data_IF_494891518045
#
_entry.id   IF_494891518045
#
_cell.length_a   1.000
_cell.length_b   1.000
_cell.length_c   1.000
_cell.angle_alpha   90.00
_cell.angle_beta   90.00
_cell.angle_gamma   90.00
#
_symmetry.space_group_name_H-M   'P 1'
#
loop_
_entity.id
_entity.type
_entity.pdbx_description
1 polymer ?
#
# COMPACT_ATOMS: atom_id res chain seq x y z
N UNK A 1 -34.57 46.23 39.05
CA UNK A 1 -33.93 46.67 37.77
C UNK A 1 -32.37 46.73 37.83
N UNK A 2 -31.69 46.70 39.08
CA UNK A 2 -30.64 46.03 39.52
C UNK A 2 -29.94 44.67 39.04
N UNK A 3 -31.12 43.74 38.92
CA UNK A 3 -30.32 42.40 38.72
C UNK A 3 -29.73 42.07 37.58
N UNK A 4 -29.66 42.77 36.82
CA UNK A 4 -29.18 42.69 35.23
C UNK A 4 -27.84 42.98 35.25
N UNK A 5 -27.51 44.21 36.32
CA UNK A 5 -26.03 44.45 35.95
C UNK A 5 -25.35 43.58 36.99
N UNK A 6 -25.65 42.50 37.61
CA UNK A 6 -24.64 41.57 38.54
C UNK A 6 -25.10 40.46 38.24
N UNK A 7 -24.32 39.93 36.82
CA UNK A 7 -24.17 38.87 36.94
C UNK A 7 -23.51 37.75 37.72
N UNK A 8 -24.59 36.70 38.30
CA UNK A 8 -24.06 35.87 39.34
C UNK A 8 -22.65 35.02 38.86
N UNK A 9 -22.14 35.21 39.86
CA UNK A 9 -20.24 34.57 39.48
C UNK A 9 -20.63 33.45 40.26
N UNK A 10 -20.61 32.63 39.11
CA UNK A 10 -20.27 30.94 39.34
C UNK A 10 -19.03 30.85 39.80
N UNK A 11 -18.81 30.48 41.54
CA UNK A 11 -17.47 29.78 41.81
C UNK A 11 -17.33 28.90 41.38
N UNK A 12 -16.28 28.51 39.99
CA UNK A 12 -16.22 27.69 38.93
C UNK A 12 -15.16 27.00 39.85
N UNK A 13 -15.73 26.21 40.76
CA UNK A 13 -14.85 24.79 41.15
C UNK A 13 -13.31 24.77 40.79
N UNK A 14 -12.64 24.92 41.30
CA UNK A 14 -11.45 24.32 40.34
C UNK A 14 -11.37 22.90 40.23
N UNK A 15 -11.96 23.45 38.83
CA UNK A 15 -11.40 21.51 37.93
C UNK A 15 -10.31 20.93 38.34
N UNK A 16 -9.86 20.36 38.66
CA UNK A 16 -8.69 19.60 38.55
C UNK A 16 -7.73 19.67 37.20
N UNK A 17 -7.03 20.10 36.49
CA UNK A 17 -6.45 20.45 35.38
C UNK A 17 -6.73 19.03 34.61
N UNK A 18 -7.16 18.51 33.27
CA UNK A 18 -7.07 17.54 32.60
C UNK A 18 -6.07 17.55 32.66
N UNK A 19 -5.34 16.40 33.09
CA UNK A 19 -3.68 16.10 32.47
C UNK A 19 -3.60 16.37 30.65
N UNK A 20 -2.32 17.03 30.65
CA UNK A 20 -2.48 17.44 29.08
C UNK A 20 -2.02 15.98 28.13
N UNK A 21 -1.85 14.91 29.07
CA UNK A 21 -1.23 13.68 28.30
C UNK A 21 -2.89 13.03 27.84
N UNK A 22 -3.81 13.20 28.79
CA UNK A 22 -4.91 12.67 28.51
C UNK A 22 -5.56 13.50 27.23
N UNK A 23 -5.60 14.50 27.33
CA UNK A 23 -5.67 15.37 25.79
C UNK A 23 -5.36 14.55 24.60
N UNK A 24 -4.06 14.39 24.70
CA UNK A 24 -3.84 13.74 23.66
C UNK A 24 -4.21 12.04 23.29
N UNK A 25 -4.88 11.61 24.03
CA UNK A 25 -5.39 10.47 23.97
C UNK A 25 -5.72 10.19 22.61
N UNK A 26 -7.17 10.87 22.33
CA UNK A 26 -7.78 10.77 21.44
C UNK A 26 -7.25 11.10 19.86
N UNK A 27 -6.07 11.64 19.70
CA UNK A 27 -5.18 11.99 18.49
C UNK A 27 -4.16 11.16 18.48
N UNK A 28 -3.48 10.17 19.59
CA UNK A 28 -3.09 9.36 19.71
C UNK A 28 -3.45 7.85 19.41
N UNK A 29 -4.54 7.86 19.30
CA UNK A 29 -5.74 6.63 19.03
C UNK A 29 -5.76 7.08 17.63
N UNK A 30 -6.27 8.07 16.87
CA UNK A 30 -6.80 8.32 15.55
C UNK A 30 -5.01 7.83 15.03
N UNK A 31 -4.18 8.36 15.31
CA UNK A 31 -2.80 7.88 14.95
C UNK A 31 -2.24 6.99 14.31
N UNK A 32 -2.74 5.65 15.71
CA UNK A 32 -2.05 4.51 15.27
C UNK A 32 -3.03 3.99 14.80
N UNK A 33 -4.61 4.21 14.69
CA UNK A 33 -5.27 3.47 13.51
C UNK A 33 -5.49 3.54 12.50
N UNK A 34 -5.03 4.96 11.80
CA UNK A 34 -5.03 5.01 10.18
C UNK A 34 -3.37 4.61 10.20
N UNK A 35 -2.40 4.50 11.29
CA UNK A 35 -1.00 3.59 10.87
C UNK A 35 -1.40 2.24 10.46
N UNK A 36 -2.32 1.94 11.30
CA UNK A 36 -2.42 -0.07 11.18
C UNK A 36 -3.62 0.30 9.71
N UNK A 37 -4.27 1.07 9.88
CA UNK A 37 -5.13 0.58 8.35
C UNK A 37 -4.50 0.97 7.10
N UNK A 38 -3.40 2.07 7.16
CA UNK A 38 -2.60 2.18 5.91
C UNK A 38 -1.26 1.53 5.16
N UNK A 39 -0.52 1.98 6.34
CA UNK A 39 0.92 1.58 6.24
C UNK A 39 1.38 0.23 6.66
N UNK A 40 0.90 -0.55 7.52
CA UNK A 40 0.66 -1.66 7.54
C UNK A 40 0.45 -2.78 6.45
N UNK A 41 -0.80 -3.01 5.70
CA UNK A 41 -0.63 -3.46 4.13
C UNK A 41 -0.06 -2.73 2.86
N UNK A 42 0.24 -1.22 3.24
CA UNK A 42 0.88 -0.84 1.87
C UNK A 42 2.40 -1.32 1.81
N UNK A 43 3.03 -1.58 3.06
CA UNK A 43 4.39 -2.32 3.91
C UNK A 43 3.97 -4.00 3.20
N UNK A 44 3.15 -4.73 3.48
CA UNK A 44 2.60 -5.87 2.85
C UNK A 44 2.79 -5.88 1.49
N UNK A 45 2.03 -5.60 1.07
CA UNK A 45 1.94 -5.67 -0.91
C UNK A 45 3.44 -4.57 -1.25
N UNK A 46 4.06 -4.36 -0.75
CA UNK A 46 5.31 -3.27 -1.34
C UNK A 46 6.04 -4.83 -1.28
N UNK A 47 6.63 -5.84 -0.09
CA UNK A 47 7.02 -6.96 0.35
C UNK A 47 6.92 -8.26 -0.97
N UNK A 48 5.53 -7.93 -0.94
CA UNK A 48 5.08 -9.33 -1.96
C UNK A 48 5.36 -8.68 -3.32
N UNK A 49 5.08 -7.33 -3.90
CA UNK A 49 5.68 -7.31 -4.74
C UNK A 49 6.95 -7.61 -5.35
N UNK A 50 8.30 -7.05 -4.13
CA UNK A 50 9.42 -7.25 -4.34
C UNK A 50 9.87 -8.85 -4.38
N UNK A 51 9.34 -9.23 -3.85
CA UNK A 51 9.13 -11.30 -3.73
C UNK A 51 9.12 -11.33 -4.97
N UNK A 52 8.19 -11.46 -5.64
CA UNK A 52 7.68 -11.55 -7.38
C UNK A 52 8.83 -11.39 -7.89
N UNK A 53 9.48 -9.92 -7.80
CA UNK A 53 9.85 -9.28 -8.85
C UNK A 53 11.55 -10.55 -8.76
N UNK A 54 11.79 -10.43 -7.12
CA UNK A 54 12.80 -11.51 -6.84
C UNK A 54 12.87 -12.78 -7.82
N UNK A 55 11.81 -13.69 -7.46
CA UNK A 55 11.32 -15.08 -7.72
C UNK A 55 11.05 -15.40 -9.10
N UNK A 56 11.10 -14.30 -9.89
CA UNK A 56 11.05 -14.57 -12.24
C UNK A 56 12.37 -15.18 -12.35
N UNK A 57 11.70 -16.08 -13.08
CA UNK A 57 12.66 -17.12 -13.55
C UNK A 57 12.56 -16.93 -14.97
N UNK A 58 13.29 -17.48 -16.24
CA UNK A 58 13.25 -17.78 -17.45
C UNK A 58 12.36 -19.03 -17.69
N UNK A 59 11.46 -18.71 -18.35
CA UNK A 59 10.25 -19.39 -19.27
C UNK A 59 8.79 -19.33 -18.14
N UNK A 60 8.81 -18.69 -17.51
CA UNK A 60 7.78 -18.13 -16.61
C UNK A 60 6.53 -17.38 -17.26
N UNK A 61 5.61 -17.56 -16.87
CA UNK A 61 4.58 -16.95 -17.55
C UNK A 61 3.91 -15.86 -16.78
N UNK A 62 4.12 -14.61 -17.52
CA UNK A 62 3.51 -13.41 -16.66
C UNK A 62 2.72 -12.81 -17.23
N UNK A 63 1.91 -11.66 -16.27
CA UNK A 63 0.92 -10.94 -17.26
C UNK A 63 1.83 -9.56 -16.44
N UNK A 64 1.77 -8.20 -17.05
CA UNK A 64 2.23 -7.21 -17.03
C UNK A 64 1.21 -5.82 -16.43
N UNK A 65 1.76 -4.77 -15.80
CA UNK A 65 0.25 -4.17 -15.06
C UNK A 65 -0.87 -3.60 -16.46
N UNK A 66 -0.16 -3.65 -17.68
CA UNK A 66 -1.03 -3.17 -18.72
C UNK A 66 -2.50 -4.43 -19.40
N UNK A 67 -1.81 -5.72 -18.76
CA UNK A 67 -2.76 -6.65 -19.36
C UNK A 67 -2.18 -7.73 -20.18
N UNK A 68 -0.93 -6.95 -21.15
CA UNK A 68 -0.15 -8.15 -21.88
C UNK A 68 0.21 -9.32 -20.88
N UNK A 69 0.03 -10.37 -21.71
CA UNK A 69 0.10 -11.87 -20.94
C UNK A 69 1.88 -12.04 -22.18
N UNK A 70 2.56 -12.65 -21.52
CA UNK A 70 3.70 -13.55 -22.03
C UNK A 70 4.65 -14.09 -21.61
N UNK A 71 5.73 -14.95 -22.07
CA UNK A 71 6.87 -15.94 -21.31
C UNK A 71 8.31 -14.70 -21.29
N UNK A 72 8.66 -15.07 -20.27
CA UNK A 72 10.14 -14.58 -19.77
C UNK A 72 11.14 -15.60 -20.79
N UNK A 73 12.02 -14.60 -21.25
CA UNK A 73 12.71 -15.13 -22.33
C UNK A 73 14.05 -14.35 -22.05
N UNK A 74 14.06 -13.72 -21.25
CA UNK A 74 15.75 -12.50 -20.90
C UNK A 74 15.13 -12.15 -19.61
N UNK A 75 16.18 -12.72 -18.66
CA UNK A 75 16.63 -12.07 -17.48
C UNK A 75 17.37 -10.84 -17.48
N UNK A 76 16.87 -9.41 -17.21
CA UNK A 76 17.96 -8.33 -16.55
C UNK A 76 17.83 -7.80 -15.09
N UNK A 77 18.57 -6.84 -14.98
CA UNK A 77 18.49 -6.28 -13.42
C UNK A 77 17.07 -5.27 -13.31
N UNK A 78 16.91 -4.42 -14.42
CA UNK A 78 16.38 -3.31 -14.31
C UNK A 78 14.59 -3.51 -15.10
N UNK A 79 14.91 -4.40 -16.57
CA UNK A 79 14.25 -5.15 -17.47
C UNK A 79 14.19 -6.52 -17.89
N UNK A 80 12.90 -6.88 -18.20
CA UNK A 80 12.85 -8.49 -18.13
C UNK A 80 12.38 -8.43 -19.68
N UNK A 81 12.90 -9.56 -20.39
CA UNK A 81 12.13 -9.77 -22.01
C UNK A 81 11.59 -10.33 -21.80
N UNK A 82 9.96 -10.40 -22.16
CA UNK A 82 9.16 -11.11 -22.87
C UNK A 82 8.29 -11.30 -23.41
N UNK A 83 8.49 -13.20 -24.40
CA UNK A 83 7.55 -12.82 -25.31
C UNK A 83 6.33 -12.79 -25.41
N UNK A 84 5.44 -12.15 -26.69
CA UNK A 84 4.05 -11.95 -26.50
C UNK A 84 3.32 -12.88 -27.41
N UNK A 85 4.21 -13.00 -28.51
CA UNK A 85 3.94 -13.87 -30.00
C UNK A 85 5.19 -14.58 -30.50
N UNK A 86 5.16 -15.23 -31.04
CA UNK A 86 6.02 -16.43 -31.59
C UNK A 86 7.25 -15.53 -32.26
N UNK A 87 8.56 -15.09 -31.43
CA UNK A 87 9.03 -13.98 -32.09
C UNK A 87 9.69 -12.81 -32.41
N UNK A 88 8.18 -12.42 -31.20
CA UNK A 88 7.87 -11.15 -30.76
C UNK A 88 8.76 -11.13 -29.29
N UNK A 89 9.65 -10.33 -28.86
CA UNK A 89 9.97 -10.01 -27.51
C UNK A 89 9.77 -8.99 -27.53
N UNK A 90 9.36 -7.99 -26.61
CA UNK A 90 9.12 -6.80 -25.60
C UNK A 90 10.26 -6.64 -24.72
N UNK A 91 10.54 -5.72 -24.02
CA UNK A 91 11.54 -5.45 -22.96
C UNK A 91 10.45 -4.22 -22.42
N UNK A 92 10.21 -5.00 -21.16
CA UNK A 92 9.73 -4.37 -20.01
C UNK A 92 10.02 -4.51 -18.54
N UNK A 93 10.61 -3.46 -18.00
CA UNK A 93 10.46 -3.16 -16.33
C UNK A 93 9.81 -4.25 -15.57
N UNK A 94 10.77 -4.30 -14.80
CA UNK A 94 10.88 -5.87 -13.60
C UNK A 94 9.28 -5.39 -12.81
N UNK A 95 9.15 -4.06 -12.48
CA UNK A 95 8.25 -3.26 -11.81
C UNK A 95 6.61 -3.29 -12.21
N UNK A 96 6.65 -3.43 -13.65
CA UNK A 96 5.80 -3.72 -14.37
C UNK A 96 4.97 -5.09 -14.47
N UNK A 97 6.01 -6.08 -13.90
CA UNK A 97 4.86 -7.53 -13.88
C UNK A 97 4.57 -7.35 -12.70
N UNK A 98 3.23 -8.02 -12.93
CA UNK A 98 2.17 -7.64 -11.92
C UNK A 98 1.65 -9.29 -11.31
N UNK A 99 1.92 -9.95 -12.16
CA UNK A 99 1.77 -11.59 -11.95
C UNK A 99 1.99 -12.64 -12.12
N UNK A 100 2.49 -13.80 -11.61
CA UNK A 100 3.28 -14.88 -12.45
C UNK A 100 1.74 -15.95 -12.40
N UNK A 101 1.88 -16.51 -13.92
CA UNK A 101 1.00 -17.83 -14.06
C UNK A 101 2.09 -18.86 -14.15
N UNK A 102 1.17 -20.00 -13.34
CA UNK A 102 1.22 -21.22 -13.69
C UNK A 102 1.40 -21.66 -15.10
N UNK A 103 2.58 -22.50 -15.32
CA UNK A 103 2.62 -22.77 -16.26
C UNK A 103 1.91 -23.25 -17.15
N UNK A 104 1.67 -23.23 -18.47
CA UNK A 104 0.82 -23.35 -19.92
C UNK A 104 -0.82 -23.02 -19.50
N UNK A 105 -0.77 -21.75 -18.77
CA UNK A 105 -2.19 -20.80 -18.69
C UNK A 105 -2.39 -19.99 -20.63
N UNK A 106 -0.70 -19.71 -20.25
CA UNK A 106 -1.33 -18.80 -21.83
C UNK A 106 -1.17 -19.64 -23.16
N UNK A 107 -1.34 -21.19 -23.06
CA UNK A 107 -2.11 -21.83 -24.25
C UNK A 107 -3.58 -21.70 -24.00
N UNK A 108 -4.36 -21.32 -22.79
CA UNK A 108 -5.95 -21.59 -22.29
C UNK A 108 -6.43 -20.02 -22.48
N UNK A 109 -5.62 -18.99 -22.65
CA UNK A 109 -5.79 -17.55 -23.25
C UNK A 109 -6.50 -17.57 -24.43
#
# INVERSE_FOLDING_TARGET
MLDWLIPVAHAQQAAAQPNAFMQFIPLILLVIVFYFLLIRPQMKRNKEHKALIASLAKGDEVITSGGLAGRVVTLGEAYVGIEISDGVEVKVQKPAISSVLPKGTLKAL
#
